data_IF_987285596917
#
_entry.id   IF_987285596917
#
_cell.length_a   1.000
_cell.length_b   1.000
_cell.length_c   1.000
_cell.angle_alpha   90.00
_cell.angle_beta   90.00
_cell.angle_gamma   90.00
#
_symmetry.space_group_name_H-M   'P 1'
#
loop_
_entity.id
_entity.type
_entity.pdbx_description
1 polymer ?
#
# COMPACT_ATOMS: atom_id res chain seq x y z
N UNK A 1 59.01 3.13 -8.72
CA UNK A 1 58.02 2.63 -8.00
C UNK A 1 56.39 3.78 -7.65
N UNK A 2 55.85 2.76 -7.66
CA UNK A 2 54.37 3.70 -7.76
C UNK A 2 53.11 2.71 -8.72
N UNK A 3 52.97 1.90 -8.42
CA UNK A 3 51.50 0.98 -8.79
C UNK A 3 51.08 1.30 -8.13
N UNK A 4 49.68 1.51 -8.90
CA UNK A 4 47.91 1.67 -8.66
C UNK A 4 47.14 0.88 -9.73
N UNK A 5 45.70 0.76 -9.18
CA UNK A 5 45.53 -0.69 -9.52
C UNK A 5 44.37 -0.93 -10.49
N UNK A 6 44.03 -2.07 -11.13
CA UNK A 6 42.89 -2.74 -11.12
C UNK A 6 41.75 -2.43 -10.33
N UNK A 7 40.83 -2.06 -10.85
CA UNK A 7 39.58 -2.50 -9.93
C UNK A 7 38.32 -2.37 -10.91
N UNK A 8 36.89 -2.79 -11.09
CA UNK A 8 35.53 -2.33 -11.10
C UNK A 8 35.23 -2.61 -12.62
N UNK A 9 34.89 -3.98 -12.83
CA UNK A 9 33.28 -4.67 -13.71
C UNK A 9 32.10 -3.70 -13.40
N UNK A 10 31.70 -2.68 -14.34
CA UNK A 10 30.62 -1.91 -14.45
C UNK A 10 29.63 -3.14 -14.54
N UNK A 11 28.72 -3.63 -13.57
CA UNK A 11 27.59 -4.15 -13.76
C UNK A 11 26.70 -2.86 -14.62
N UNK A 12 26.84 -2.98 -15.73
CA UNK A 12 25.73 -2.66 -17.31
C UNK A 12 24.43 -3.59 -16.36
N UNK A 13 23.51 -2.62 -16.19
CA UNK A 13 21.59 -3.55 -16.43
C UNK A 13 21.59 -3.81 -17.86
N UNK A 14 20.87 -5.08 -18.03
CA UNK A 14 20.70 -5.73 -18.62
C UNK A 14 19.54 -5.39 -19.44
N UNK A 15 19.49 -4.12 -19.97
CA UNK A 15 18.27 -3.52 -21.12
C UNK A 15 17.32 -4.09 -21.88
N UNK A 16 18.23 -5.36 -22.15
CA UNK A 16 17.61 -6.21 -23.48
C UNK A 16 16.40 -7.08 -22.81
N UNK A 17 16.19 -7.24 -21.70
CA UNK A 17 15.65 -8.44 -21.28
C UNK A 17 14.04 -7.03 -20.55
N UNK A 18 14.48 -6.00 -19.90
CA UNK A 18 13.24 -5.32 -19.88
C UNK A 18 12.90 -4.44 -21.20
N UNK A 19 13.63 -4.38 -22.65
CA UNK A 19 12.65 -4.04 -23.59
C UNK A 19 12.20 -4.76 -24.42
N UNK A 20 12.20 -6.22 -24.13
CA UNK A 20 11.29 -7.68 -24.51
C UNK A 20 10.26 -7.62 -23.70
N UNK A 21 10.25 -7.37 -22.13
CA UNK A 21 9.22 -7.75 -21.61
C UNK A 21 8.23 -5.50 -21.83
N UNK A 22 8.60 -4.94 -22.23
CA UNK A 22 8.16 -3.64 -22.85
C UNK A 22 6.77 -3.83 -23.92
N UNK A 23 7.61 -4.61 -24.79
CA UNK A 23 6.85 -4.84 -25.93
C UNK A 23 5.60 -5.77 -25.65
N UNK A 24 5.89 -6.79 -24.80
CA UNK A 24 4.61 -7.67 -24.30
C UNK A 24 3.75 -6.75 -23.69
N UNK A 25 3.96 -6.32 -22.56
CA UNK A 25 2.87 -5.33 -22.18
C UNK A 25 1.89 -4.23 -23.20
N UNK A 26 2.53 -3.83 -23.99
CA UNK A 26 1.75 -3.57 -25.39
C UNK A 26 0.93 -4.39 -26.00
N UNK A 27 0.79 -5.67 -25.97
CA UNK A 27 0.05 -6.69 -26.94
C UNK A 27 -0.70 -7.05 -25.40
N UNK A 28 -0.58 -7.38 -24.23
CA UNK A 28 -1.52 -7.57 -23.11
C UNK A 28 -2.52 -7.60 -23.05
N UNK A 29 -2.83 -5.98 -22.89
CA UNK A 29 -4.23 -5.79 -23.13
C UNK A 29 -5.26 -5.87 -24.10
N UNK A 30 -5.07 -6.03 -25.24
CA UNK A 30 -5.77 -6.49 -26.40
C UNK A 30 -5.96 -7.59 -26.46
N UNK A 31 -5.04 -8.52 -25.71
CA UNK A 31 -4.62 -10.35 -25.80
C UNK A 31 -5.90 -10.90 -24.97
N UNK A 32 -5.66 -10.03 -23.89
CA UNK A 32 -6.72 -9.63 -21.90
C UNK A 32 -8.29 -9.72 -22.40
N UNK A 33 -8.78 -8.50 -23.14
CA UNK A 33 -9.85 -8.14 -24.03
C UNK A 33 -10.40 -9.54 -24.80
N UNK A 34 -9.55 -9.29 -25.72
CA UNK A 34 -10.24 -10.74 -26.57
C UNK A 34 -10.29 -12.05 -25.80
N UNK A 35 -9.43 -12.47 -25.11
CA UNK A 35 -9.28 -13.78 -24.41
C UNK A 35 -10.97 -13.30 -23.85
N UNK A 36 -11.09 -12.45 -22.83
CA UNK A 36 -12.24 -12.51 -22.00
C UNK A 36 -14.14 -11.98 -23.15
N UNK A 37 -13.77 -11.95 -24.39
CA UNK A 37 -14.28 -11.59 -25.54
C UNK A 37 -14.73 -12.72 -26.01
N UNK A 38 -13.90 -13.90 -26.39
CA UNK A 38 -13.59 -15.07 -26.77
C UNK A 38 -14.54 -16.31 -25.53
N UNK A 39 -14.18 -15.78 -24.04
CA UNK A 39 -15.00 -16.61 -22.95
C UNK A 39 -16.52 -16.05 -23.27
N UNK A 40 -16.82 -14.89 -22.91
CA UNK A 40 -18.24 -14.69 -23.14
C UNK A 40 -18.97 -15.03 -24.55
N UNK A 41 -18.20 -14.66 -25.64
CA UNK A 41 -19.28 -15.59 -27.02
C UNK A 41 -18.45 -17.11 -26.70
N UNK A 42 -18.37 -17.75 -26.58
CA UNK A 42 -17.99 -19.25 -26.93
C UNK A 42 -18.64 -19.62 -26.24
N UNK A 43 -19.85 -20.68 -26.08
CA UNK A 43 -19.50 -21.70 -25.02
C UNK A 43 -17.83 -22.51 -24.84
N UNK A 44 -17.78 -23.22 -23.66
CA UNK A 44 -16.61 -23.50 -23.14
C UNK A 44 -16.05 -24.24 -24.66
N UNK A 45 -14.94 -23.66 -25.13
CA UNK A 45 -14.25 -24.72 -25.84
C UNK A 45 -13.12 -25.51 -25.27
N UNK A 46 -13.12 -26.73 -25.37
CA UNK A 46 -11.24 -27.62 -24.85
C UNK A 46 -9.99 -26.41 -24.88
N UNK A 47 -9.81 -25.46 -25.34
CA UNK A 47 -8.67 -24.97 -25.00
C UNK A 47 -8.48 -23.46 -23.80
N UNK A 48 -9.73 -23.98 -22.67
CA UNK A 48 -9.75 -22.24 -21.89
C UNK A 48 -8.93 -23.24 -20.55
N UNK A 49 -8.15 -22.61 -19.71
CA UNK A 49 -7.23 -23.17 -18.73
C UNK A 49 -8.61 -23.08 -17.88
N UNK A 50 -8.84 -24.09 -17.16
CA UNK A 50 -9.25 -24.19 -15.99
C UNK A 50 -8.99 -23.94 -14.71
N UNK A 51 -9.65 -24.06 -13.39
CA UNK A 51 -8.96 -23.63 -12.51
C UNK A 51 -8.57 -25.33 -12.04
N UNK A 52 -8.97 -26.44 -12.34
CA UNK A 52 -8.28 -27.45 -12.33
C UNK A 52 -6.65 -27.86 -12.58
N UNK A 53 -6.80 -27.34 -14.20
CA UNK A 53 -5.42 -27.70 -14.73
C UNK A 53 -4.38 -26.39 -14.44
N UNK A 54 -4.91 -24.82 -13.67
CA UNK A 54 -3.94 -24.66 -13.41
C UNK A 54 -3.48 -25.19 -11.59
N UNK A 55 -4.26 -25.39 -11.19
CA UNK A 55 -3.83 -26.15 -9.78
C UNK A 55 -2.70 -27.75 -10.07
N UNK A 56 -2.68 -28.29 -11.11
CA UNK A 56 -2.08 -29.20 -10.90
C UNK A 56 -0.27 -28.96 -10.50
N UNK A 57 -0.18 -27.57 -10.95
CA UNK A 57 1.41 -27.00 -10.94
C UNK A 57 0.97 -26.27 -9.94
N UNK A 58 0.14 -25.58 -9.69
CA UNK A 58 -0.22 -24.58 -8.74
C UNK A 58 -0.61 -24.87 -7.65
N UNK A 59 -0.11 -25.62 -6.28
CA UNK A 59 -0.91 -26.22 -5.38
C UNK A 59 -1.49 -25.50 -4.31
N UNK A 60 -2.68 -25.49 -3.72
CA UNK A 60 -3.38 -24.88 -3.21
C UNK A 60 -2.81 -25.24 -1.46
N UNK A 61 -1.97 -24.38 -1.12
CA UNK A 61 -1.50 -24.57 0.19
C UNK A 61 -2.42 -24.15 1.84
N UNK A 62 -2.84 -22.82 1.52
CA UNK A 62 -3.10 -21.85 2.52
C UNK A 62 -4.19 -20.77 2.07
N UNK A 63 -5.15 -20.45 2.54
CA UNK A 63 -5.99 -19.05 1.92
C UNK A 63 -5.71 -17.89 3.40
N UNK A 64 -5.19 -17.24 2.61
CA UNK A 64 -4.44 -16.11 3.65
C UNK A 64 -5.69 -14.87 3.81
N UNK A 65 -6.55 -15.12 3.02
CA UNK A 65 -7.97 -14.13 2.98
C UNK A 65 -8.77 -13.68 2.15
N UNK A 66 -9.90 -13.19 2.18
CA UNK A 66 -10.87 -12.81 1.32
C UNK A 66 -10.87 -10.99 1.16
N UNK A 67 -10.94 -10.53 0.45
CA UNK A 67 -11.08 -9.59 0.38
C UNK A 67 -12.78 -8.87 -0.69
N UNK A 68 -12.68 -7.53 -0.53
CA UNK A 68 -13.83 -6.81 -1.36
C UNK A 68 -13.51 -7.35 -2.70
N UNK A 69 -12.16 -7.82 -3.50
CA UNK A 69 -12.15 -7.75 -4.76
C UNK A 69 -12.13 -9.13 -5.26
N UNK A 70 -11.32 -10.15 -4.08
CA UNK A 70 -11.37 -11.75 -4.25
C UNK A 70 -10.92 -12.12 -3.07
N UNK A 71 -10.35 -13.52 -3.41
CA UNK A 71 -9.55 -14.12 -2.78
C UNK A 71 -7.91 -14.81 -3.02
N UNK A 72 -7.31 -14.80 -1.98
CA UNK A 72 -6.15 -14.46 -1.58
C UNK A 72 -5.28 -16.04 -1.35
N UNK A 73 -4.91 -16.48 -1.91
CA UNK A 73 -3.93 -18.07 -1.49
C UNK A 73 -2.51 -18.12 -1.67
N UNK A 74 -2.40 -18.73 -0.61
CA UNK A 74 -0.18 -19.20 -1.11
C UNK A 74 -0.44 -20.51 -1.75
N UNK A 75 0.18 -20.45 -2.83
CA UNK A 75 0.59 -21.91 -3.24
C UNK A 75 1.82 -22.60 -3.59
N UNK A 76 2.15 -23.71 -3.80
CA UNK A 76 3.11 -24.30 -4.22
C UNK A 76 3.26 -24.84 -5.63
N UNK A 77 4.47 -23.98 -6.08
CA UNK A 77 4.78 -24.22 -7.69
C UNK A 77 5.36 -25.33 -7.76
N UNK A 78 5.02 -26.39 -8.16
CA UNK A 78 5.56 -27.79 -7.96
C UNK A 78 6.67 -27.82 -9.60
N UNK A 79 6.66 -27.11 -10.57
CA UNK A 79 7.99 -26.67 -11.26
C UNK A 79 8.98 -25.87 -10.74
N UNK A 80 8.97 -24.90 -9.89
CA UNK A 80 9.59 -24.02 -9.84
C UNK A 80 10.39 -24.53 -8.61
N UNK A 81 9.18 -25.24 -6.89
CA UNK A 81 9.69 -26.00 -6.09
C UNK A 81 10.10 -24.42 -5.11
N UNK A 82 8.69 -23.46 -5.35
CA UNK A 82 9.13 -22.54 -4.60
C UNK A 82 7.32 -21.74 -4.25
N UNK A 83 7.15 -21.10 -3.24
CA UNK A 83 6.06 -20.78 -3.09
C UNK A 83 5.58 -19.25 -3.18
N UNK A 84 4.33 -19.27 -3.86
CA UNK A 84 4.11 -17.64 -4.54
C UNK A 84 2.59 -18.01 -3.90
N UNK A 85 1.98 -16.15 -3.80
CA UNK A 85 0.76 -15.70 -3.76
C UNK A 85 -0.01 -15.57 -4.79
N UNK A 86 -1.17 -16.22 -4.70
CA UNK A 86 -2.35 -16.07 -5.97
C UNK A 86 -3.58 -15.06 -5.36
N UNK A 87 -4.04 -13.87 -6.04
CA UNK A 87 -4.98 -13.23 -5.83
C UNK A 87 -5.67 -13.46 -6.94
N UNK A 88 -6.95 -14.19 -6.91
CA UNK A 88 -7.86 -14.66 -7.22
C UNK A 88 -9.19 -13.33 -7.40
N UNK A 89 -9.18 -12.69 -8.25
CA UNK A 89 -10.27 -12.11 -8.40
C UNK A 89 -12.02 -12.32 -8.98
N UNK A 90 -12.88 -12.12 -8.25
CA UNK A 90 -14.12 -12.60 -8.30
C UNK A 90 -14.60 -12.53 -9.08
N UNK A 91 -15.41 -13.62 -9.67
CA UNK A 91 -15.93 -13.22 -10.88
C UNK A 91 -16.47 -12.17 -11.95
N UNK A 92 -16.04 -12.04 -13.22
CA UNK A 92 -15.46 -10.99 -13.64
C UNK A 92 -17.06 -11.03 -14.75
N UNK A 93 -17.89 -12.08 -15.16
CA UNK A 93 -19.05 -12.66 -15.65
C UNK A 93 -19.88 -12.99 -14.76
N UNK A 94 -20.69 -11.86 -14.94
CA UNK A 94 -22.40 -12.35 -14.15
C UNK A 94 -22.88 -13.74 -14.90
N UNK A 95 -23.83 -14.23 -14.22
CA UNK A 95 -24.99 -15.83 -14.50
C UNK A 95 -25.40 -15.75 -15.70
N UNK A 96 -25.06 -14.13 -16.51
CA UNK A 96 -26.11 -14.06 -17.65
C UNK A 96 -25.32 -13.24 -18.44
N UNK A 97 -23.77 -13.36 -18.65
CA UNK A 97 -22.63 -13.34 -19.57
C UNK A 97 -22.51 -11.33 -19.97
N UNK A 98 -22.70 -11.26 -18.94
CA UNK A 98 -22.72 -9.40 -19.12
C UNK A 98 -21.68 -8.80 -18.45
N UNK A 99 -21.06 -7.91 -19.10
CA UNK A 99 -19.95 -7.36 -18.62
C UNK A 99 -20.20 -6.29 -17.49
N UNK A 100 -20.28 -6.46 -16.16
CA UNK A 100 -20.54 -5.53 -15.28
C UNK A 100 -19.18 -4.79 -15.47
N UNK A 101 -19.14 -3.58 -15.40
CA UNK A 101 -17.97 -2.14 -15.58
C UNK A 101 -16.51 -2.83 -14.41
N UNK A 102 -16.81 -3.54 -13.44
CA UNK A 102 -15.68 -4.38 -12.98
C UNK A 102 -14.47 -4.82 -13.57
N UNK A 103 -14.62 -4.98 -14.54
CA UNK A 103 -13.62 -5.47 -16.00
C UNK A 103 -12.35 -4.22 -15.91
N UNK A 104 -13.09 -2.80 -15.79
CA UNK A 104 -12.17 -1.67 -15.87
C UNK A 104 -10.81 -1.82 -14.55
N UNK A 105 -11.72 -1.77 -13.67
CA UNK A 105 -10.61 -1.77 -12.44
C UNK A 105 -9.66 -2.79 -12.16
N UNK A 106 -10.28 -3.94 -12.76
CA UNK A 106 -9.21 -5.25 -12.65
C UNK A 106 -8.16 -5.34 -13.53
N UNK A 107 -8.64 -5.16 -15.17
CA UNK A 107 -7.39 -4.92 -15.93
C UNK A 107 -6.75 -3.98 -15.47
N UNK A 108 -7.02 -2.60 -14.97
CA UNK A 108 -6.10 -1.26 -14.68
C UNK A 108 -5.07 -2.06 -13.64
N UNK A 109 -5.79 -3.16 -13.12
CA UNK A 109 -4.10 -3.41 -11.57
C UNK A 109 -3.13 -3.81 -12.88
N UNK A 110 -3.66 -5.17 -13.14
CA UNK A 110 -2.84 -6.07 -14.03
C UNK A 110 -1.74 -4.73 -14.76
N UNK A 111 -2.85 -3.75 -15.49
CA UNK A 111 -1.69 -2.64 -16.98
C UNK A 111 -0.71 -2.15 -15.71
N UNK A 112 -1.32 -1.41 -14.51
CA UNK A 112 -0.32 -0.64 -13.88
C UNK A 112 0.83 -1.28 -12.90
N UNK A 113 0.30 -2.37 -12.71
CA UNK A 113 1.89 -3.47 -11.78
C UNK A 113 2.33 -3.82 -12.84
N UNK A 114 2.22 -4.19 -14.32
CA UNK A 114 3.02 -4.89 -15.27
C UNK A 114 3.95 -3.67 -16.01
N UNK A 115 3.74 -2.47 -15.45
CA UNK A 115 4.32 -0.92 -16.37
C UNK A 115 4.89 -0.69 -14.98
N UNK A 116 5.04 -0.90 -13.60
CA UNK A 116 5.34 -0.63 -12.88
C UNK A 116 7.07 -1.61 -12.09
N UNK A 117 7.96 -0.71 -11.76
CA UNK A 117 9.28 -1.75 -11.40
C UNK A 117 10.05 -0.94 -10.15
N UNK A 118 10.05 -1.37 -9.26
CA UNK A 118 10.27 -0.56 -8.45
C UNK A 118 10.68 -1.56 -6.93
N UNK A 119 11.77 -2.23 -6.01
CA UNK A 119 11.79 -2.72 -4.96
C UNK A 119 10.76 -2.30 -3.97
N UNK A 120 10.04 -1.91 -3.54
CA UNK A 120 9.14 -1.06 -2.86
C UNK A 120 7.49 -1.08 -3.29
N UNK A 121 7.00 -1.81 -4.80
CA UNK A 121 6.49 -2.04 -5.38
C UNK A 121 6.06 -3.74 -5.55
N UNK A 122 5.10 -4.08 -5.24
CA UNK A 122 4.87 -5.50 -5.49
C UNK A 122 4.86 -5.97 -6.91
N UNK A 123 5.63 -7.22 -7.24
CA UNK A 123 5.23 -7.71 -8.32
C UNK A 123 4.56 -8.64 -9.03
N UNK A 124 3.77 -8.47 -10.11
CA UNK A 124 3.08 -9.56 -11.00
C UNK A 124 4.16 -10.45 -11.39
N UNK A 125 4.05 -11.69 -11.51
CA UNK A 125 4.96 -12.70 -11.69
C UNK A 125 4.53 -13.02 -12.97
N UNK A 126 3.00 -14.06 -12.97
CA UNK A 126 2.08 -14.21 -14.20
C UNK A 126 0.82 -13.74 -13.95
N UNK A 127 -0.02 -14.07 -14.42
CA UNK A 127 -1.52 -14.21 -14.51
C UNK A 127 -2.30 -14.73 -15.37
N UNK A 128 -2.95 -15.45 -15.34
CA UNK A 128 -3.89 -15.90 -15.63
C UNK A 128 -6.07 -16.23 -16.09
N UNK A 129 -6.54 -15.83 -17.05
CA UNK A 129 -7.77 -16.19 -17.29
C UNK A 129 -8.75 -17.35 -17.30
N UNK A 130 -9.22 -17.57 -16.31
CA UNK A 130 -9.79 -19.13 -16.14
C UNK A 130 -10.72 -19.29 -17.19
N UNK A 131 -11.56 -20.22 -17.36
CA UNK A 131 -12.50 -20.46 -17.65
C UNK A 131 -14.25 -20.17 -17.55
N UNK A 132 -13.89 -20.18 -15.99
CA UNK A 132 -14.98 -18.89 -15.66
C UNK A 132 -15.00 -17.74 -15.74
N UNK A 133 -14.02 -17.25 -16.13
CA UNK A 133 -14.03 -15.84 -16.30
C UNK A 133 -13.21 -15.15 -15.16
N UNK A 134 -12.69 -15.94 -13.83
CA UNK A 134 -11.47 -15.42 -12.70
C UNK A 134 -10.44 -14.98 -13.60
N UNK A 135 -9.89 -13.31 -13.17
CA UNK A 135 -8.55 -13.64 -13.47
C UNK A 135 -8.00 -13.67 -12.26
N UNK A 136 -6.71 -14.50 -12.16
CA UNK A 136 -6.03 -15.18 -11.12
C UNK A 136 -4.34 -13.77 -11.64
N UNK A 137 -3.81 -13.86 -10.36
CA UNK A 137 -2.70 -12.79 -10.59
C UNK A 137 -1.36 -13.57 -9.53
N UNK A 138 -0.52 -13.94 -9.94
CA UNK A 138 0.46 -14.93 -9.03
C UNK A 138 1.60 -13.84 -8.99
N UNK A 139 2.17 -13.31 -7.54
CA UNK A 139 3.19 -12.75 -7.00
C UNK A 139 3.91 -13.17 -6.28
N UNK A 140 5.15 -12.64 -5.93
CA UNK A 140 5.52 -13.24 -4.49
C UNK A 140 5.18 -13.25 -3.50
N UNK A 141 5.61 -14.09 -2.53
CA UNK A 141 4.75 -14.80 -0.84
C UNK A 141 5.69 -13.22 -0.09
N UNK A 142 4.36 -12.68 0.24
CA UNK A 142 4.94 -11.24 1.43
C UNK A 142 4.46 -12.09 2.80
N UNK A 143 5.50 -11.65 3.62
CA UNK A 143 5.57 -12.39 5.22
C UNK A 143 4.74 -11.80 6.23
N UNK A 144 4.16 -9.84 5.77
CA UNK A 144 3.45 -9.38 6.89
C UNK A 144 3.07 -8.43 6.41
N UNK A 145 1.66 -8.03 6.96
CA UNK A 145 0.92 -6.55 6.22
C UNK A 145 1.35 -5.77 8.23
N UNK A 146 1.89 -4.52 7.27
CA UNK A 146 2.22 -3.20 8.15
C UNK A 146 1.22 -3.28 9.41
N UNK A 147 -0.59 -3.74 9.19
CA UNK A 147 -1.13 -3.71 10.60
C UNK A 147 -1.23 -4.65 11.07
N UNK A 148 -0.75 -5.97 11.24
CA UNK A 148 -0.68 -7.50 11.88
C UNK A 148 1.17 -7.12 12.70
N UNK A 149 1.66 -6.46 11.82
CA UNK A 149 2.98 -6.19 12.88
C UNK A 149 2.87 -5.34 13.29
N UNK A 150 1.99 -4.09 13.62
CA UNK A 150 1.51 -3.02 14.37
C UNK A 150 1.22 -3.73 15.81
N UNK A 151 0.16 -4.33 15.30
CA UNK A 151 -0.30 -5.05 16.35
C UNK A 151 0.45 -6.19 17.49
N UNK A 152 1.48 -6.79 16.38
CA UNK A 152 2.28 -8.44 17.23
C UNK A 152 3.36 -7.60 17.76
N UNK A 153 3.53 -6.42 17.71
CA UNK A 153 4.93 -5.53 17.81
C UNK A 153 6.07 -5.72 19.05
N UNK A 154 6.62 -6.89 18.94
CA UNK A 154 7.65 -7.53 20.51
C UNK A 154 8.26 -6.36 21.37
N UNK A 155 7.50 -6.88 22.45
CA UNK A 155 7.99 -5.99 23.55
C UNK A 155 9.32 -6.23 23.38
N UNK A 156 10.12 -4.83 23.39
CA UNK A 156 11.53 -5.00 23.33
C UNK A 156 11.76 -5.19 24.90
N UNK A 157 12.06 -6.56 25.17
CA UNK A 157 13.03 -6.43 27.17
C UNK A 157 13.87 -5.36 26.99
N UNK A 158 13.65 -3.90 27.44
CA UNK A 158 14.23 -3.10 27.87
C UNK A 158 14.85 -3.37 28.91
N UNK A 159 16.11 -3.10 29.53
CA UNK A 159 16.65 -3.33 30.42
C UNK A 159 16.49 -3.00 31.84
N UNK A 160 15.90 -3.10 32.73
CA UNK A 160 15.67 -2.70 33.61
C UNK A 160 16.28 -1.55 34.23
N UNK A 161 16.18 -0.12 34.17
CA UNK A 161 16.76 0.42 35.56
C UNK A 161 15.85 1.49 35.60
N UNK A 162 14.97 1.73 36.93
CA UNK A 162 14.48 3.09 37.70
C UNK A 162 12.84 3.32 37.07
N UNK A 163 11.91 3.03 38.48
CA UNK A 163 10.57 2.89 38.18
C UNK A 163 10.19 4.58 38.47
N UNK A 164 8.62 4.59 37.62
CA UNK A 164 7.94 5.22 38.76
C UNK A 164 6.68 4.84 37.80
N UNK A 165 5.23 4.25 38.39
CA UNK A 165 4.15 4.11 37.77
C UNK A 165 3.32 5.88 37.71
N UNK A 166 3.15 6.00 36.19
CA UNK A 166 1.93 6.91 35.61
C UNK A 166 1.54 6.49 34.77
N UNK A 167 0.25 6.12 35.25
CA UNK A 167 -1.30 6.53 34.28
C UNK A 167 -1.27 5.42 33.11
N UNK A 168 -2.11 5.21 33.27
CA UNK A 168 -2.73 4.04 32.24
C UNK A 168 -3.35 4.54 30.87
N UNK A 169 -2.31 4.34 30.47
CA UNK A 169 -2.23 4.78 28.25
C UNK A 169 -1.39 3.66 27.66
N UNK A 170 -3.04 2.59 27.67
CA UNK A 170 -1.96 1.35 26.52
C UNK A 170 -0.77 0.77 26.57
N UNK A 171 -0.29 -0.42 26.92
CA UNK A 171 0.49 -1.12 27.78
C UNK A 171 1.38 -1.96 26.60
N UNK A 172 1.21 -1.33 25.34
CA UNK A 172 1.54 -1.97 24.01
C UNK A 172 3.04 -1.28 24.05
N UNK A 173 3.93 -2.05 23.52
CA UNK A 173 5.22 -1.36 23.14
C UNK A 173 4.92 -0.97 21.77
N UNK A 174 5.74 0.08 21.39
CA UNK A 174 5.56 0.93 20.35
C UNK A 174 7.42 0.48 19.00
N UNK A 175 6.35 0.60 18.13
CA UNK A 175 7.74 0.07 17.48
C UNK A 175 9.04 1.51 17.63
N UNK A 176 10.27 1.08 17.38
CA UNK A 176 11.66 1.81 17.99
C UNK A 176 11.27 2.90 16.68
N UNK A 177 11.81 3.79 16.90
CA UNK A 177 12.24 5.31 15.91
C UNK A 177 12.90 4.54 14.65
N UNK A 178 14.19 4.46 14.76
CA UNK A 178 14.76 3.42 13.56
C UNK A 178 14.31 2.55 12.96
N UNK A 179 13.09 1.93 13.21
CA UNK A 179 12.65 0.99 12.37
C UNK A 179 11.20 1.78 11.96
N UNK A 180 10.49 2.41 12.46
CA UNK A 180 9.53 3.46 12.17
C UNK A 180 10.44 4.48 10.69
N UNK A 181 11.22 4.78 10.75
CA UNK A 181 11.99 5.33 9.64
C UNK A 181 12.49 4.72 8.68
N UNK A 182 13.31 3.28 8.80
CA UNK A 182 13.09 2.61 7.76
C UNK A 182 11.83 2.11 6.97
N UNK A 183 11.05 1.65 7.67
CA UNK A 183 9.82 1.27 7.17
C UNK A 183 9.30 2.43 6.36
N UNK A 184 9.50 3.92 6.92
CA UNK A 184 8.81 4.74 6.24
C UNK A 184 9.20 5.60 5.27
N UNK A 185 10.62 5.05 5.30
CA UNK A 185 11.54 6.00 4.07
C UNK A 185 11.03 5.20 2.70
N UNK A 186 11.32 3.29 2.80
CA UNK A 186 10.37 2.40 2.16
C UNK A 186 9.26 2.64 1.21
N UNK A 187 8.37 3.11 2.13
CA UNK A 187 6.90 3.54 1.85
C UNK A 187 6.96 4.99 0.85
N UNK A 188 7.28 5.66 1.58
CA UNK A 188 7.62 7.11 0.75
C UNK A 188 8.58 6.65 -0.53
N UNK A 189 9.76 6.05 -0.93
CA UNK A 189 10.27 5.14 -1.86
C UNK A 189 9.40 4.66 -3.42
N UNK A 190 8.29 4.12 -2.57
CA UNK A 190 7.31 3.61 -3.34
C UNK A 190 6.54 4.85 -4.15
N UNK A 191 5.93 5.55 -3.09
CA UNK A 191 5.13 6.68 -3.46
C UNK A 191 5.78 7.61 -4.31
N UNK A 192 6.97 7.56 -4.62
CA UNK A 192 7.81 8.94 -5.26
C UNK A 192 7.95 8.34 -6.55
N UNK A 193 7.99 7.31 -6.43
CA UNK A 193 8.34 6.37 -7.64
C UNK A 193 6.85 6.04 -8.36
N UNK A 194 5.56 6.31 -7.89
CA UNK A 194 4.35 6.05 -8.41
C UNK A 194 4.12 7.38 -9.25
N UNK A 195 4.74 8.46 -8.22
CA UNK A 195 3.90 9.90 -8.34
C UNK A 195 4.73 10.31 -9.86
N UNK A 196 6.07 10.02 -9.58
CA UNK A 196 7.00 10.08 -10.78
C UNK A 196 6.23 9.54 -11.83
N UNK A 197 5.69 8.29 -12.13
CA UNK A 197 5.15 7.44 -13.48
C UNK A 197 3.85 8.12 -13.32
N UNK A 198 3.69 9.53 -13.06
CA UNK A 198 1.88 9.61 -12.44
C UNK A 198 0.61 8.88 -12.42
N UNK A 199 0.97 8.08 -10.98
CA UNK A 199 0.11 7.27 -10.57
C UNK A 199 0.02 7.43 -9.75
N UNK A 200 -1.24 7.19 -9.08
CA UNK A 200 -1.93 7.32 -7.64
C UNK A 200 -2.57 6.50 -7.51
N UNK A 201 -2.33 5.86 -5.94
CA UNK A 201 -2.43 5.08 -5.45
C UNK A 201 -3.71 4.88 -4.81
N UNK A 202 -4.48 5.89 -3.87
CA UNK A 202 -5.60 5.97 -3.92
C UNK A 202 -5.82 4.92 -2.59
N UNK A 203 -5.50 4.02 -2.07
CA UNK A 203 -6.05 3.31 -1.23
C UNK A 203 -5.22 2.96 -0.28
N UNK A 204 -3.96 3.67 0.39
CA UNK A 204 -3.07 3.45 1.07
C UNK A 204 -3.42 3.58 2.48
N UNK A 205 -3.32 2.03 2.87
CA UNK A 205 -3.39 2.12 4.40
C UNK A 205 -2.48 0.52 4.76
N UNK A 206 -2.46 0.28 6.25
CA UNK A 206 -1.66 -0.15 7.10
C UNK A 206 -1.49 -1.59 6.60
N UNK A 207 -2.53 -2.36 6.12
CA UNK A 207 -2.77 -3.50 5.49
C UNK A 207 -2.40 -3.54 3.80
N UNK A 208 -2.44 -2.36 2.95
CA UNK A 208 -1.52 -2.51 1.62
C UNK A 208 -0.30 -2.17 2.08
N UNK A 209 0.50 -2.31 2.96
CA UNK A 209 1.95 -2.06 2.90
C UNK A 209 2.19 -3.11 3.88
N UNK A 210 2.81 -4.13 2.78
CA UNK A 210 3.61 -5.36 3.19
C UNK A 210 5.05 -5.10 3.22
N UNK A 211 5.59 -6.03 4.44
CA UNK A 211 7.24 -6.16 4.57
C UNK A 211 7.67 -8.02 4.47
N UNK A 212 8.47 -8.39 3.64
CA UNK A 212 8.77 -9.10 3.41
C UNK A 212 10.03 -9.65 4.50
N UNK A 213 10.48 -11.04 3.96
CA UNK A 213 10.89 -11.73 5.38
C UNK A 213 12.18 -11.12 5.39
N UNK A 214 12.76 -10.25 4.66
CA UNK A 214 14.15 -9.41 4.21
C UNK A 214 14.00 -8.44 5.07
N UNK A 215 12.60 -7.50 5.19
CA UNK A 215 12.50 -6.17 5.60
C UNK A 215 12.18 -5.68 4.60
N UNK A 216 12.29 -5.63 3.24
CA UNK A 216 11.62 -4.92 2.38
C UNK A 216 10.31 -4.52 2.73
N UNK A 217 9.77 -3.52 2.35
CA UNK A 217 8.42 -3.08 2.12
C UNK A 217 8.19 -3.24 0.60
N UNK A 218 7.05 -3.67 0.55
CA UNK A 218 5.87 -3.99 -0.98
C UNK A 218 4.62 -3.20 -0.35
N UNK A 219 4.39 -2.01 -1.41
CA UNK A 219 3.09 -1.28 -1.79
C UNK A 219 2.20 -2.49 -2.43
N UNK A 220 0.71 -2.82 -2.13
CA UNK A 220 0.43 -3.56 -2.57
C UNK A 220 -1.42 -3.54 -2.95
N UNK A 221 -1.89 -3.82 -3.74
CA UNK A 221 -3.74 -3.50 -4.43
C UNK A 221 -3.28 -2.49 -4.82
N UNK A 222 -3.24 -2.19 -5.71
CA UNK A 222 -3.66 -1.24 -7.16
C UNK A 222 -4.61 -1.39 -7.58
N UNK A 223 -6.02 -2.17 -7.07
CA UNK A 223 -6.89 -1.84 -7.52
C UNK A 223 -7.90 -0.71 -8.14
N UNK A 224 -7.65 0.23 -7.10
CA UNK A 224 -8.28 1.58 -7.03
C UNK A 224 -7.12 2.89 -7.87
N UNK A 225 -6.10 2.19 -8.13
CA UNK A 225 -4.87 3.44 -8.37
C UNK A 225 -5.51 3.31 -9.94
N UNK A 226 -4.58 4.64 -9.80
CA UNK A 226 -4.70 5.48 -11.42
C UNK A 226 -3.81 6.54 -12.15
N UNK A 227 -3.63 6.78 -13.04
CA UNK A 227 -3.09 7.50 -14.32
C UNK A 227 -3.65 8.57 -13.79
N UNK A 228 -3.01 10.01 -13.34
CA UNK A 228 -3.55 11.16 -13.43
C UNK A 228 -3.97 11.47 -14.87
N UNK A 229 -3.64 11.33 -15.66
CA UNK A 229 -4.42 11.87 -17.14
C UNK A 229 -5.45 11.00 -17.58
N UNK A 230 -5.83 10.26 -16.54
CA UNK A 230 -7.03 9.26 -17.35
C UNK A 230 -8.22 10.00 -17.54
N UNK A 231 -8.96 11.31 -18.00
CA UNK A 231 -10.08 11.68 -18.37
C UNK A 231 -11.21 10.81 -17.84
N UNK A 232 -11.81 10.97 -16.99
CA UNK A 232 -13.03 10.47 -16.66
C UNK A 232 -13.43 11.02 -15.34
N UNK A 233 -14.90 10.89 -14.94
CA UNK A 233 -15.49 10.98 -13.60
C UNK A 233 -14.69 10.01 -12.74
N UNK A 234 -14.16 10.52 -11.34
CA UNK A 234 -13.96 9.32 -10.73
C UNK A 234 -14.85 8.90 -10.23
N UNK A 235 -14.55 7.08 -10.45
CA UNK A 235 -15.90 6.40 -9.40
C UNK A 235 -15.24 5.77 -7.59
N UNK A 236 -16.55 6.77 -7.50
CA UNK A 236 -16.58 6.47 -5.94
C UNK A 236 -15.24 7.20 -5.21
N UNK A 237 -16.02 8.09 -3.76
CA UNK A 237 -14.81 8.62 -2.87
C UNK A 237 -13.49 7.34 -2.75
N UNK A 238 -12.45 8.17 -3.06
CA UNK A 238 -11.05 7.10 -2.32
C UNK A 238 -11.30 6.83 -1.19
N UNK A 239 -9.81 6.11 -1.09
CA UNK A 239 -9.59 5.49 0.10
C UNK A 239 -10.81 5.09 1.65
N UNK A 240 -10.22 3.98 2.19
CA UNK A 240 -11.62 3.93 3.50
C UNK A 240 -11.36 5.76 4.26
N UNK A 241 -12.64 5.75 5.06
CA UNK A 241 -12.95 6.91 5.40
C UNK A 241 -11.94 7.31 6.98
N UNK A 242 -11.41 6.30 6.94
CA UNK A 242 -10.18 6.77 8.45
C UNK A 242 -9.08 7.28 8.32
N UNK A 243 -8.63 7.21 6.45
CA UNK A 243 -7.67 7.74 5.79
C UNK A 243 -7.69 8.22 4.48
N UNK A 244 -9.04 8.74 5.01
CA UNK A 244 -9.79 10.14 3.76
C UNK A 244 -9.26 11.22 3.41
N UNK A 245 -8.58 11.99 3.00
CA UNK A 245 -8.15 13.35 3.25
C UNK A 245 -9.36 14.23 3.42
N UNK A 246 -8.92 15.59 4.17
CA UNK A 246 -10.66 16.52 4.48
C UNK A 246 -10.95 17.06 2.80
N UNK A 247 -10.35 17.20 2.12
CA UNK A 247 -10.83 17.59 0.43
C UNK A 247 -11.44 16.44 0.21
N UNK A 248 -11.41 15.59 -0.04
CA UNK A 248 -12.22 14.71 -0.22
C UNK A 248 -13.52 14.56 0.37
N UNK A 249 -13.68 14.24 1.46
CA UNK A 249 -14.99 14.41 2.50
C UNK A 249 -15.86 15.92 2.27
N UNK A 250 -14.85 16.93 1.36
CA UNK A 250 -15.85 18.09 1.26
C UNK A 250 -16.54 17.83 0.03
N UNK A 251 -16.13 16.70 -0.91
CA UNK A 251 -16.05 16.92 -2.17
C UNK A 251 -15.35 17.14 -3.50
N UNK A 252 -14.41 17.78 -2.98
CA UNK A 252 -13.49 18.40 -4.04
C UNK A 252 -12.11 17.07 -4.56
N UNK A 253 -12.88 15.87 -4.85
CA UNK A 253 -12.23 14.56 -5.26
C UNK A 253 -11.47 14.90 -6.56
N UNK A 254 -11.81 16.39 -7.43
CA UNK A 254 -11.76 16.02 -9.13
C UNK A 254 -10.30 16.55 -9.60
N UNK A 255 -9.92 17.38 -8.25
CA UNK A 255 -9.11 18.41 -9.17
C UNK A 255 -7.51 17.97 -8.33
N UNK A 256 -7.01 17.21 -7.56
CA UNK A 256 -5.84 16.93 -6.32
C UNK A 256 -5.67 15.35 -6.30
N UNK A 257 -4.84 14.60 -6.45
CA UNK A 257 -4.86 12.71 -6.61
C UNK A 257 -3.23 12.69 -5.50
N UNK A 258 -1.92 13.34 -6.08
CA UNK A 258 -1.02 12.92 -5.61
C UNK A 258 -1.12 13.29 -3.79
N UNK A 259 -1.28 14.47 -3.30
CA UNK A 259 -1.91 15.21 -2.23
C UNK A 259 -2.18 13.84 -1.18
N UNK A 260 -3.23 13.26 -1.87
CA UNK A 260 -4.15 12.53 -1.49
C UNK A 260 -3.51 11.28 -0.60
N UNK A 261 -2.32 10.17 -1.66
CA UNK A 261 -1.32 9.48 -0.94
C UNK A 261 -0.79 9.59 -0.15
N UNK A 262 -0.18 11.46 0.27
CA UNK A 262 0.70 11.97 1.46
C UNK A 262 -0.24 12.19 2.49
N UNK A 263 -1.59 12.56 2.49
CA UNK A 263 -1.94 12.30 3.89
C UNK A 263 -2.15 10.98 4.44
N UNK A 264 -2.60 9.82 3.46
CA UNK A 264 -2.52 8.79 4.36
C UNK A 264 -1.24 8.18 4.78
N UNK A 265 -0.15 8.75 3.66
CA UNK A 265 1.48 8.49 4.47
C UNK A 265 1.69 9.17 5.93
N UNK A 266 0.84 10.29 6.08
CA UNK A 266 0.72 10.72 7.37
C UNK A 266 0.05 10.13 8.24
N UNK A 267 -1.18 9.49 7.90
CA UNK A 267 -2.11 8.82 8.83
C UNK A 267 -1.29 7.63 9.18
N UNK A 268 -0.48 6.60 8.27
CA UNK A 268 0.57 5.83 8.65
C UNK A 268 1.38 5.82 9.43
N UNK A 269 2.15 6.95 9.16
CA UNK A 269 3.56 7.06 9.95
C UNK A 269 2.49 7.32 11.37
N UNK A 270 1.72 8.04 11.52
CA UNK A 270 1.02 8.44 13.20
C UNK A 270 0.45 7.20 13.61
N UNK A 271 0.34 5.95 12.59
CA UNK A 271 0.02 4.95 13.10
C UNK A 271 1.49 4.00 13.63
N UNK A 272 1.92 4.52 12.96
CA UNK A 272 3.47 3.64 13.53
C UNK A 272 3.99 4.11 14.28
N UNK A 273 3.87 5.41 15.12
CA UNK A 273 4.91 6.32 16.24
C UNK A 273 3.63 5.63 17.48
N UNK A 274 2.66 5.58 17.57
CA UNK A 274 1.43 5.28 18.48
C UNK A 274 0.98 4.31 18.23
N UNK A 275 0.99 3.59 17.21
CA UNK A 275 -0.27 2.03 17.45
C UNK A 275 -1.55 2.28 17.10
N UNK A 276 -2.01 3.34 17.20
CA UNK A 276 -3.14 3.98 16.81
C UNK A 276 -3.08 5.03 15.89
N UNK A 277 -4.66 4.59 14.74
CA UNK A 277 -5.18 5.49 13.62
C UNK A 277 -5.54 6.83 14.11
N UNK A 278 -5.08 7.96 13.84
CA UNK A 278 -5.42 9.52 13.92
C UNK A 278 -6.80 9.78 13.50
N UNK A 279 -7.64 10.42 14.19
CA UNK A 279 -8.91 10.65 13.71
C UNK A 279 -10.26 9.45 13.51
N UNK A 280 -9.51 8.77 14.46
CA UNK A 280 -10.02 7.45 14.29
C UNK A 280 -11.65 6.81 14.93
N UNK A 281 -12.03 8.11 15.49
CA UNK A 281 -13.55 7.75 16.59
C UNK A 281 -14.22 8.36 15.72
N UNK A 282 -14.22 7.87 14.11
CA UNK A 282 -15.37 8.58 13.26
C UNK A 282 -16.09 7.35 13.03
N UNK A 283 -17.50 7.66 12.81
CA UNK A 283 -18.38 6.44 12.43
C UNK A 283 -19.46 6.60 10.97
N UNK A 284 -18.82 8.08 10.61
CA UNK A 284 -19.17 8.13 9.11
C UNK A 284 -18.34 9.21 8.65
N UNK A 285 -18.53 9.99 7.42
CA UNK A 285 -17.79 11.12 7.21
C UNK A 285 -17.46 12.22 7.62
N UNK A 286 -18.58 12.82 8.18
CA UNK A 286 -19.45 13.67 8.96
C UNK A 286 -18.17 14.20 10.34
N UNK A 287 -18.56 12.97 11.07
CA UNK A 287 -17.40 12.90 12.15
C UNK A 287 -16.15 12.90 11.73
N UNK A 288 -15.47 12.28 10.36
CA UNK A 288 -14.36 12.27 9.97
C UNK A 288 -14.03 13.69 10.19
N UNK A 289 -14.66 14.27 9.42
CA UNK A 289 -13.91 15.80 9.18
C UNK A 289 -14.11 16.67 10.16
N UNK A 290 -15.20 16.10 11.08
CA UNK A 290 -15.28 16.89 12.33
C UNK A 290 -13.70 17.07 13.36
N UNK A 291 -13.45 15.91 13.50
CA UNK A 291 -12.31 15.21 14.26
C UNK A 291 -11.17 15.71 13.39
N UNK A 292 -10.90 15.66 11.98
CA UNK A 292 -9.98 16.64 11.26
C UNK A 292 -9.78 17.96 11.62
N UNK A 293 -10.38 18.36 11.42
CA UNK A 293 -10.74 20.18 12.10
C UNK A 293 -10.87 20.77 13.52
N UNK A 294 -10.86 19.54 14.43
CA UNK A 294 -10.92 19.43 15.87
C UNK A 294 -9.09 19.89 16.53
N UNK A 295 -8.45 18.80 15.11
CA UNK A 295 -7.20 18.92 15.39
C UNK A 295 -6.11 19.60 14.58
N UNK A 296 -6.38 20.34 13.22
CA UNK A 296 -6.08 20.82 12.37
C UNK A 296 -6.59 22.38 12.71
N UNK A 297 -7.27 22.71 13.26
CA UNK A 297 -8.00 24.00 13.18
C UNK A 297 -8.82 24.09 12.25
N UNK A 298 -9.89 25.26 12.46
CA UNK A 298 -10.61 25.57 11.01
C UNK A 298 -9.96 25.66 9.38
N UNK A 299 -10.51 25.67 8.38
CA UNK A 299 -9.90 26.22 7.11
C UNK A 299 -9.64 27.74 6.95
N UNK A 300 -8.80 28.42 6.46
CA UNK A 300 -8.46 29.82 5.84
C UNK A 300 -9.77 30.13 5.30
N UNK A 301 -9.97 31.53 5.80
CA UNK A 301 -11.22 31.94 4.58
C UNK A 301 -11.01 32.21 3.48
N UNK A 302 -9.48 32.08 3.15
CA UNK A 302 -9.47 32.21 1.75
C UNK A 302 -9.26 31.05 0.65
N UNK A 303 -9.55 29.84 1.63
CA UNK A 303 -9.28 28.45 1.17
C UNK A 303 -9.59 27.96 0.12
N UNK A 304 -9.39 27.91 -1.23
CA UNK A 304 -10.08 27.70 -2.52
C UNK A 304 -10.79 26.17 -2.30
N UNK A 305 -10.14 25.45 -1.78
CA UNK A 305 -11.04 23.69 -1.95
C UNK A 305 -12.01 23.91 -0.89
N UNK A 306 -11.66 24.58 0.57
CA UNK A 306 -12.98 24.61 1.52
C UNK A 306 -14.21 25.64 1.45
N UNK A 307 -13.30 26.80 1.02
CA UNK A 307 -14.75 27.23 0.50
C UNK A 307 -15.55 27.65 -0.06
N UNK A 308 -15.24 26.89 -1.59
CA UNK A 308 -15.70 26.79 -2.88
C UNK A 308 -17.06 25.58 -2.45
N UNK A 309 -16.56 24.40 -2.09
CA UNK A 309 -17.42 23.53 -1.60
C UNK A 309 -18.44 23.42 -0.25
N UNK A 310 -17.81 24.22 0.82
CA UNK A 310 -18.84 25.11 1.61
C UNK A 310 -20.35 24.74 1.93
N UNK A 311 -21.04 25.40 0.34
CA UNK A 311 -22.20 25.49 -0.26
C UNK A 311 -23.10 24.06 -0.45
N UNK A 312 -21.93 23.15 -0.53
CA UNK A 312 -22.19 22.11 -1.45
C UNK A 312 -21.79 20.70 -0.50
N UNK A 313 -21.07 20.88 0.84
CA UNK A 313 -20.65 19.82 1.73
C UNK A 313 -21.86 20.13 3.08
N UNK A 314 -22.79 18.93 3.19
CA UNK A 314 -23.73 18.70 4.23
C UNK A 314 -23.30 18.79 5.90
N UNK A 315 -21.63 18.54 5.44
CA UNK A 315 -20.96 18.95 7.22
C UNK A 315 -20.15 20.41 7.41
N UNK A 316 -20.72 21.00 8.62
CA UNK A 316 -20.69 22.50 9.15
C UNK A 316 -19.38 22.40 9.21
N UNK A 317 -18.35 23.00 8.96
CA UNK A 317 -17.16 23.85 9.31
C UNK A 317 -16.82 24.66 10.50
N UNK A 318 -16.99 24.45 11.87
CA UNK A 318 -16.68 25.77 12.38
C UNK A 318 -15.58 26.35 12.48
N UNK A 319 -16.38 27.89 12.12
CA UNK A 319 -15.17 28.55 12.23
C UNK A 319 -14.28 29.03 13.15
N UNK A 320 -13.16 29.58 13.19
CA UNK A 320 -12.57 29.50 14.38
C UNK A 320 -11.91 28.87 15.62
N UNK A 321 -11.44 27.44 15.00
CA UNK A 321 -11.13 26.42 15.53
C UNK A 321 -9.70 26.30 15.56
N UNK A 322 -8.86 26.56 16.88
CA UNK A 322 -7.46 26.64 16.78
C UNK A 322 -6.50 25.18 16.59
N UNK A 323 -5.60 25.47 15.40
CA UNK A 323 -4.90 24.08 15.41
C UNK A 323 -4.25 23.47 17.05
N UNK A 324 -4.49 22.36 17.08
CA UNK A 324 -4.10 21.63 18.31
C UNK A 324 -3.22 20.75 18.39
N UNK A 325 -2.78 20.46 16.47
CA UNK A 325 -2.12 19.15 16.37
C UNK A 325 -1.13 18.97 16.85
N UNK A 326 -0.13 19.65 17.36
CA UNK A 326 1.33 19.53 18.44
C UNK A 326 1.06 18.89 19.46
N UNK A 327 -0.03 19.80 20.12
CA UNK A 327 -0.57 19.68 21.50
C UNK A 327 -1.11 17.64 21.49
N UNK A 328 -1.88 17.48 20.43
CA UNK A 328 -2.29 15.91 20.53
C UNK A 328 -1.09 15.01 20.04
N UNK A 329 -0.30 15.70 19.41
CA UNK A 329 0.65 14.67 19.18
C UNK A 329 1.77 14.76 20.15
N UNK A 330 1.77 15.93 21.28
CA UNK A 330 2.56 15.17 22.10
C UNK A 330 2.09 14.48 23.22
N UNK A 331 0.33 15.15 23.47
CA UNK A 331 -0.26 13.46 24.58
C UNK A 331 -0.43 12.43 24.03
N UNK A 332 -0.11 12.33 23.13
CA UNK A 332 0.45 10.62 22.39
C UNK A 332 2.11 10.23 22.21
N UNK A 333 2.84 11.51 22.78
CA UNK A 333 4.20 10.93 22.98
C UNK A 333 4.77 11.27 21.68
N UNK A 334 4.62 11.84 20.71
CA UNK A 334 5.39 11.92 19.49
C UNK A 334 5.71 13.34 19.66
N UNK A 335 7.41 12.82 19.70
CA UNK A 335 8.13 14.47 19.94
C UNK A 335 8.12 14.76 18.70
N UNK A 336 9.13 16.36 18.55
CA UNK A 336 8.66 17.58 17.99
C UNK A 336 8.79 17.36 17.14
N UNK A 337 10.28 16.68 16.71
CA UNK A 337 10.61 16.44 15.05
C UNK A 337 9.97 15.53 14.54
N UNK A 338 9.20 14.22 14.94
CA UNK A 338 8.19 13.96 14.30
C UNK A 338 6.98 14.20 13.85
N UNK A 339 6.52 15.48 14.95
CA UNK A 339 5.78 16.42 14.79
C UNK A 339 5.68 17.08 13.57
N UNK A 340 6.47 17.63 13.22
CA UNK A 340 7.01 18.76 12.20
C UNK A 340 6.91 17.90 10.75
N UNK A 341 7.69 16.96 11.43
CA UNK A 341 7.52 15.77 9.95
C UNK A 341 5.82 15.79 9.34
N UNK A 342 5.30 15.01 10.62
CA UNK A 342 4.08 14.64 10.30
C UNK A 342 3.16 15.88 9.57
N UNK A 343 3.68 16.72 10.67
CA UNK A 343 2.79 17.96 9.85
C UNK A 343 3.04 18.57 7.91
N UNK A 344 4.37 17.83 7.55
CA UNK A 344 4.37 18.06 6.01
C UNK A 344 3.04 17.39 5.09
N UNK A 345 2.53 16.06 5.82
CA UNK A 345 1.67 15.43 5.36
C UNK A 345 0.11 15.43 5.69
N UNK A 346 0.02 16.15 7.04
CA UNK A 346 -1.41 16.00 7.66
C UNK A 346 -1.53 17.66 8.15
N UNK A 347 -2.06 18.31 6.95
CA UNK A 347 -2.53 19.87 6.95
C UNK A 347 -3.94 19.91 6.12
N UNK A 348 -4.62 20.47 6.06
CA UNK A 348 -5.97 21.00 5.99
C UNK A 348 -5.83 21.55 4.00
N UNK A 349 -5.01 22.08 3.54
CA UNK A 349 -4.79 22.34 2.38
C UNK A 349 -3.80 21.15 1.67
N UNK A 350 -4.22 20.92 0.46
CA UNK A 350 -3.75 19.57 -0.12
C UNK A 350 -2.13 19.73 -0.86
N UNK A 351 -2.49 21.37 -1.68
CA UNK A 351 -1.08 22.12 -2.14
C UNK A 351 -0.15 22.23 -1.43
N UNK A 352 -0.07 22.35 0.06
CA UNK A 352 0.46 23.03 1.04
C UNK A 352 1.18 21.17 1.52
N UNK A 353 0.72 20.22 1.40
CA UNK A 353 1.57 19.19 1.68
C UNK A 353 2.72 18.72 1.13
N UNK A 354 3.95 17.96 1.38
CA UNK A 354 4.89 17.94 0.81
C UNK A 354 4.52 16.91 -0.35
N UNK A 355 5.72 16.71 -1.18
CA UNK A 355 5.66 15.68 -1.98
C UNK A 355 6.47 14.89 -1.72
N UNK A 356 6.50 13.21 -2.01
CA UNK A 356 7.30 12.10 -1.68
C UNK A 356 8.59 12.46 -2.22
N UNK A 357 8.96 13.09 -3.17
CA UNK A 357 10.56 13.26 -3.57
C UNK A 357 10.68 14.18 -2.48
N UNK A 358 10.20 15.32 -1.71
CA UNK A 358 10.44 16.37 -1.01
C UNK A 358 10.47 15.76 0.58
N UNK A 359 10.21 14.55 1.03
CA UNK A 359 9.88 14.13 1.75
C UNK A 359 11.20 13.08 2.22
N UNK A 360 12.01 12.24 0.83
CA UNK A 360 12.79 11.38 0.93
C UNK A 360 13.87 12.20 0.79
N UNK A 361 14.12 13.49 0.72
CA UNK A 361 15.44 14.38 1.11
C UNK A 361 15.31 15.20 2.62
N UNK A 362 14.02 14.67 3.08
CA UNK A 362 14.18 14.98 4.53
C UNK A 362 15.22 14.72 5.24
N UNK A 363 15.83 15.51 6.27
CA UNK A 363 17.06 15.46 7.22
C UNK A 363 16.23 14.53 8.49
N UNK A 364 14.81 14.14 8.72
CA UNK A 364 14.56 13.86 9.67
C UNK A 364 14.81 12.22 9.26
N UNK A 365 15.04 11.76 7.87
CA UNK A 365 15.65 10.30 7.94
C UNK A 365 17.02 10.31 8.48
N UNK A 366 17.74 11.05 8.05
CA UNK A 366 19.43 11.37 8.74
C UNK A 366 19.30 11.20 10.24
N UNK A 367 18.60 12.14 11.02
CA UNK A 367 18.78 12.89 12.02
C UNK A 367 18.54 11.48 13.02
N UNK A 368 19.17 11.79 14.31
CA UNK A 368 19.54 10.45 15.14
C UNK A 368 18.15 10.90 15.79
N UNK A 369 17.69 9.51 16.76
CA UNK A 369 18.15 8.21 15.76
C UNK A 369 17.94 7.90 14.39
N UNK A 370 19.38 7.51 13.50
CA UNK A 370 19.58 6.59 12.22
C UNK A 370 18.05 5.84 12.16
N UNK A 371 17.68 5.83 10.64
CA UNK A 371 17.09 3.95 10.38
C UNK A 371 18.11 3.09 10.55
N UNK A 372 17.62 2.29 10.99
CA UNK A 372 18.45 0.65 10.61
C UNK A 372 17.96 0.22 9.01
N UNK A 373 18.89 -0.97 8.63
CA UNK A 373 19.11 -1.18 7.77
C UNK A 373 17.55 -2.38 7.36
N UNK A 374 17.34 -2.98 6.25
CA UNK A 374 16.03 -3.47 6.30
C UNK A 374 16.29 -4.72 6.85
N UNK A 375 17.29 -5.77 7.05
CA UNK A 375 17.08 -6.97 7.30
C UNK A 375 17.75 -6.75 9.18
N UNK A 376 17.52 -5.94 9.53
CA UNK A 376 17.57 -5.62 10.89
C UNK A 376 16.04 -5.50 11.71
N UNK A 377 15.28 -5.58 10.63
CA UNK A 377 13.83 -5.38 11.58
C UNK A 377 13.43 -6.61 11.93
N UNK A 378 13.01 -6.66 13.35
CA UNK A 378 12.69 -7.96 13.83
C UNK A 378 11.14 -8.13 13.54
N UNK A 379 11.01 -9.32 13.01
CA UNK A 379 9.98 -10.01 12.53
C UNK A 379 9.54 -10.37 13.40
N UNK A 380 7.57 -10.82 13.63
CA UNK A 380 7.40 -12.17 14.54
C UNK A 380 7.82 -13.60 13.89
N UNK A 381 7.93 -14.37 14.93
CA UNK A 381 8.38 -15.75 14.84
C UNK A 381 7.25 -16.34 13.97
N UNK A 382 5.95 -16.64 14.18
CA UNK A 382 5.27 -16.64 13.80
C UNK A 382 4.91 -16.18 12.29
N UNK A 383 5.16 -16.22 11.14
CA UNK A 383 4.68 -15.88 9.68
C UNK A 383 4.58 -16.45 8.70
N UNK A 384 3.93 -16.24 7.38
CA UNK A 384 3.73 -16.60 6.56
C UNK A 384 4.69 -17.54 5.61
N UNK A 385 6.29 -16.37 5.66
CA UNK A 385 7.20 -17.08 5.05
C UNK A 385 7.56 -18.22 6.17
N UNK A 386 7.64 -18.11 7.06
CA UNK A 386 8.20 -19.24 8.10
C UNK A 386 7.43 -20.48 7.91
N UNK A 387 5.53 -19.93 7.87
CA UNK A 387 5.33 -21.40 7.34
C UNK A 387 5.52 -21.90 6.69
N UNK A 388 5.45 -21.30 5.38
CA UNK A 388 6.05 -22.12 4.34
C UNK A 388 7.24 -22.96 4.26
N UNK A 389 8.31 -22.11 4.77
CA UNK A 389 9.47 -22.69 4.88
C UNK A 389 9.73 -24.33 5.81
N UNK A 390 8.68 -24.24 6.54
CA UNK A 390 8.28 -25.59 7.76
C UNK A 390 7.88 -26.55 6.92
N UNK A 391 6.22 -26.42 6.38
CA UNK A 391 6.04 -27.11 4.79
C UNK A 391 7.24 -27.49 3.69
N UNK A 392 8.04 -26.63 3.48
CA UNK A 392 8.89 -27.20 2.54
C UNK A 392 9.71 -27.99 3.34
N UNK A 393 10.06 -28.10 4.88
CA UNK A 393 11.07 -28.75 5.04
C UNK A 393 10.92 -29.87 5.21
N UNK A 394 9.29 -29.97 5.45
CA UNK A 394 8.54 -31.57 5.79
C UNK A 394 8.29 -32.37 4.81
N UNK A 395 8.22 -31.57 3.24
CA UNK A 395 8.26 -32.10 1.84
C UNK A 395 9.15 -32.75 1.55
N UNK A 396 10.49 -32.14 1.55
CA UNK A 396 12.07 -32.35 1.24
C UNK A 396 12.30 -33.42 2.67
N UNK A 397 11.86 -34.07 3.12
CA UNK A 397 12.53 -34.83 4.13
C UNK A 397 11.30 -36.29 4.38
N UNK A 398 10.19 -36.11 3.81
CA UNK A 398 9.45 -36.98 3.75
C UNK A 398 9.07 -37.71 2.48
#
# INVERSE_FOLDING_TARGET
>A
MGGKPDDQDRDVPDDGHASRKRACLEHMLPLMQQRFAELASAGLGESSLTAEALFQRYQRVLKVGEGTFGEVFVLYDTVAHTYITMKRMHTLLSLRRRSLGIHRCTFREVELLAALRHPNIVEVLDYHILSDGSLVMLMPVIAHDLTSLLRRWPATPQSSSHGKAAIAASTRPRMPLHIVKCIFRQIIAGIAYLHKHKVVHRDLKPSNVMVDHTGVVKLIDFGWSRFCAAAGAMTGPPCVTAFRPPEVLVGAYNHYTFSLDMWCCGCILFEMLTGGTPFSKSRNEAECLANIVDWLGSPLSSSKVYCRYAGRCPLYLAPGRPDTFAQRCNNFGIKPAETVFLRRMLCLEPGERATAEALLNDAWFTTAPTMCVPSAIPLPAQNMFRLVEGKRKELEHG
#
